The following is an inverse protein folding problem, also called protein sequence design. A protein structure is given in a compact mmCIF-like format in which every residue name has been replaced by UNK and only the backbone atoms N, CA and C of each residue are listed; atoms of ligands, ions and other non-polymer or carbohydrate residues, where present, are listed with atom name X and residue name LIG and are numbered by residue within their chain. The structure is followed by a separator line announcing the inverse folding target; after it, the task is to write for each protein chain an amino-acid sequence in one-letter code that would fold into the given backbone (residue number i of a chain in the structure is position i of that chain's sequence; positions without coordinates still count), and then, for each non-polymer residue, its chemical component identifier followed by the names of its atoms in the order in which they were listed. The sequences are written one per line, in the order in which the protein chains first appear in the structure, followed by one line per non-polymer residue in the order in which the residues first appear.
data_IF_537305970415
#
_entry.id   IF_537305970415
#
_cell.length_a   1.000
_cell.length_b   1.000
_cell.length_c   1.000
_cell.angle_alpha   90.00
_cell.angle_beta   90.00
_cell.angle_gamma   90.00
#
_symmetry.space_group_name_H-M   'P 1'
#
loop_
_entity.id
_entity.type
_entity.pdbx_description
1 polymer ?
#
# COMPACT_ATOMS: atom_id res chain seq x y z
N UNK A 1 6.48 3.82 29.03
CA UNK A 1 7.73 3.87 28.96
C UNK A 1 8.00 4.00 27.03
N UNK A 2 8.06 4.89 26.05
CA UNK A 2 8.35 4.48 24.97
C UNK A 2 9.01 3.12 24.22
N UNK A 3 8.90 2.15 23.73
CA UNK A 3 10.05 1.11 23.07
C UNK A 3 10.64 1.44 22.27
N UNK A 4 11.88 1.58 21.96
CA UNK A 4 13.29 2.11 21.09
C UNK A 4 13.19 1.31 20.51
N UNK A 5 13.38 1.54 19.01
CA UNK A 5 14.25 0.67 17.90
C UNK A 5 15.39 -0.08 18.22
N UNK A 6 15.18 -1.63 18.54
CA UNK A 6 16.12 -2.32 18.78
C UNK A 6 16.40 -2.66 20.21
N UNK A 7 15.46 -2.36 20.94
CA UNK A 7 14.80 -2.61 22.44
C UNK A 7 15.25 -4.46 22.62
N UNK A 8 14.36 -4.69 21.62
CA UNK A 8 14.30 -6.38 21.84
C UNK A 8 15.53 -7.07 21.99
N UNK A 9 16.17 -6.22 21.81
CA UNK A 9 17.87 -7.36 21.58
C UNK A 9 18.61 -7.34 23.03
N UNK A 10 17.86 -6.13 23.78
CA UNK A 10 18.64 -6.13 25.71
C UNK A 10 17.59 -5.99 26.57
N UNK A 11 16.51 -6.26 26.14
CA UNK A 11 15.26 -6.61 27.24
C UNK A 11 14.10 -7.24 26.44
N UNK A 12 13.30 -7.88 27.42
CA UNK A 12 12.13 -8.61 26.74
C UNK A 12 11.13 -7.77 26.68
N UNK A 13 10.93 -7.98 25.14
CA UNK A 13 9.10 -7.32 24.55
C UNK A 13 8.19 -8.20 25.02
N UNK A 14 6.96 -7.32 26.17
CA UNK A 14 5.66 -7.77 25.93
C UNK A 14 5.05 -8.35 24.84
N UNK A 15 4.58 -9.21 24.53
CA UNK A 15 3.33 -9.37 23.51
C UNK A 15 2.35 -8.60 23.24
N UNK A 16 2.19 -8.02 24.33
CA UNK A 16 0.87 -7.05 24.15
C UNK A 16 1.39 -5.38 23.26
N UNK A 17 2.18 -5.47 23.05
CA UNK A 17 3.50 -4.34 22.40
C UNK A 17 3.83 -4.71 20.95
N UNK A 18 3.16 -6.07 20.48
CA UNK A 18 3.93 -6.50 19.17
C UNK A 18 2.53 -6.46 18.31
N UNK A 19 2.39 -5.97 16.93
CA UNK A 19 1.51 -5.57 16.21
C UNK A 19 1.59 -6.94 15.34
N UNK A 20 0.06 -7.56 15.32
CA UNK A 20 0.00 -9.03 14.94
C UNK A 20 -1.21 -8.91 13.78
N UNK A 21 -1.33 -9.70 12.88
CA UNK A 21 -2.32 -9.51 11.75
C UNK A 21 -3.56 -9.43 12.15
N UNK A 22 -3.95 -10.49 13.41
CA UNK A 22 -5.53 -10.01 14.16
C UNK A 22 -5.76 -9.43 14.42
N UNK A 23 -5.06 -7.99 14.52
CA UNK A 23 -5.50 -6.52 15.20
C UNK A 23 -5.65 -5.44 14.01
N UNK A 24 -5.51 -5.87 12.73
CA UNK A 24 -6.45 -5.26 11.36
C UNK A 24 -7.82 -4.96 11.82
N UNK A 25 -7.91 -3.80 11.50
CA UNK A 25 -9.75 -3.12 11.57
C UNK A 25 -10.12 -3.45 10.30
N UNK A 26 -11.20 -3.06 10.60
CA UNK A 26 -12.37 -3.43 9.35
C UNK A 26 -11.97 -2.43 8.05
N UNK A 27 -11.92 -0.91 8.17
CA UNK A 27 -11.03 0.15 7.28
C UNK A 27 -10.14 -0.23 6.74
N UNK A 28 -8.95 -1.04 7.93
CA UNK A 28 -7.73 -1.41 6.64
C UNK A 28 -7.60 -2.69 6.12
N UNK A 29 -8.90 -3.48 6.35
CA UNK A 29 -9.29 -5.02 5.94
C UNK A 29 -9.85 -4.47 4.35
N UNK A 30 -11.09 -3.07 4.51
CA UNK A 30 -11.58 -3.10 3.39
C UNK A 30 -10.87 -2.41 2.03
N UNK A 31 -9.74 -1.60 2.75
CA UNK A 31 -8.36 -1.00 2.05
C UNK A 31 -8.04 -2.11 0.99
N UNK A 32 -7.67 -3.00 1.70
CA UNK A 32 -6.77 -4.92 0.89
C UNK A 32 -8.09 -5.34 -0.16
N UNK A 33 -8.59 -5.13 0.38
CA UNK A 33 -10.19 -5.73 -0.31
C UNK A 33 -10.05 -4.92 -1.98
N UNK A 34 -10.42 -3.87 -1.22
CA UNK A 34 -10.13 -2.01 -2.60
C UNK A 34 -9.13 -2.76 -3.48
N UNK A 35 -8.02 -2.84 -2.88
CA UNK A 35 -6.64 -2.73 -3.36
C UNK A 35 -6.76 -4.28 -4.38
N UNK A 36 -6.84 -5.45 -3.78
CA UNK A 36 -7.57 -6.48 -5.00
C UNK A 36 -8.44 -6.27 -5.94
N UNK A 37 -9.70 -5.62 -5.55
CA UNK A 37 -10.33 -5.88 -6.73
C UNK A 37 -9.82 -4.76 -7.86
N UNK A 38 -9.34 -3.21 -7.62
CA UNK A 38 -8.62 -3.39 -8.64
C UNK A 38 -7.87 -3.66 -9.01
N UNK A 39 -6.85 -4.40 -8.50
CA UNK A 39 -5.76 -5.27 -9.34
C UNK A 39 -6.20 -6.35 -10.20
N UNK A 40 -7.73 -7.23 -9.93
CA UNK A 40 -8.29 -7.88 -10.65
C UNK A 40 -8.99 -7.35 -11.31
N UNK A 41 -9.36 -6.16 -11.74
CA UNK A 41 -10.44 -5.22 -12.58
C UNK A 41 -9.65 -5.32 -13.82
N UNK A 42 -7.90 -4.43 -13.42
CA UNK A 42 -7.60 -3.07 -14.54
C UNK A 42 -6.05 -4.72 -14.64
N UNK A 43 -5.43 -5.03 -13.39
CA UNK A 43 -4.20 -5.88 -13.96
C UNK A 43 -4.50 -7.39 -14.63
N UNK A 44 -4.99 -8.25 -13.93
CA UNK A 44 -5.17 -9.74 -14.01
C UNK A 44 -6.20 -9.86 -14.95
N UNK A 45 -6.68 -9.14 -15.52
CA UNK A 45 -7.46 -9.49 -16.83
C UNK A 45 -7.29 -9.38 -18.03
N UNK A 46 -5.68 -9.01 -17.88
CA UNK A 46 -4.45 -8.47 -19.50
C UNK A 46 -4.23 -9.70 -19.63
N UNK A 47 -3.51 -10.50 -20.84
CA UNK A 47 -2.93 -11.45 -21.11
C UNK A 47 -1.59 -11.43 -20.88
N UNK A 48 -1.15 -10.74 -20.53
CA UNK A 48 0.27 -10.43 -20.45
C UNK A 48 0.54 -9.34 -18.92
N UNK A 49 1.68 -9.19 -18.20
CA UNK A 49 1.90 -8.09 -17.55
C UNK A 49 2.51 -6.70 -18.47
N UNK A 50 2.52 -5.59 -18.11
CA UNK A 50 2.37 -4.45 -19.31
C UNK A 50 4.04 -4.18 -19.03
N UNK A 51 4.86 -4.11 -20.13
CA UNK A 51 6.03 -4.24 -19.99
C UNK A 51 6.60 -2.23 -19.75
N UNK A 52 7.09 -1.30 -18.70
CA UNK A 52 7.57 -0.61 -18.91
C UNK A 52 8.12 0.27 -20.29
N UNK A 53 9.00 -0.54 -20.33
CA UNK A 53 9.92 0.00 -22.05
C UNK A 53 8.50 0.28 -23.18
N UNK A 54 7.66 -0.71 -23.25
CA UNK A 54 6.52 -0.79 -24.53
C UNK A 54 5.22 -0.03 -23.89
N UNK A 55 4.83 -0.37 -23.00
CA UNK A 55 3.38 -0.15 -22.00
C UNK A 55 3.11 0.93 -21.31
N UNK A 56 4.18 1.92 -20.96
CA UNK A 56 3.99 3.31 -20.50
C UNK A 56 2.93 3.95 -20.45
N UNK A 57 1.83 4.30 -21.39
CA UNK A 57 0.43 5.27 -21.36
C UNK A 57 0.07 4.08 -20.83
N UNK A 58 -0.06 2.74 -20.59
CA UNK A 58 -0.87 2.01 -20.30
C UNK A 58 -0.82 1.20 -18.79
N UNK A 59 0.30 1.47 -18.07
CA UNK A 59 0.71 1.42 -16.67
C UNK A 59 0.50 2.79 -16.31
N UNK A 60 0.52 4.38 -16.97
CA UNK A 60 0.46 5.47 -16.55
C UNK A 60 -1.34 5.77 -16.15
N UNK A 61 -2.09 5.13 -17.33
CA UNK A 61 -3.39 4.85 -17.26
C UNK A 61 -3.94 4.13 -15.86
N UNK A 62 -3.11 3.42 -15.75
CA UNK A 62 -3.46 2.39 -14.29
C UNK A 62 -3.22 3.12 -13.28
N UNK A 63 -2.36 3.61 -12.80
CA UNK A 63 -1.94 4.72 -11.64
C UNK A 63 -3.34 5.80 -11.54
N UNK A 64 -3.59 6.88 -12.83
CA UNK A 64 -4.35 7.51 -12.73
C UNK A 64 -6.04 7.35 -12.50
N UNK A 65 -6.08 5.94 -13.12
CA UNK A 65 -7.50 5.04 -12.01
C UNK A 65 -7.04 4.86 -10.86
N UNK A 66 -5.74 4.55 -9.87
CA UNK A 66 -5.47 4.05 -8.34
C UNK A 66 -5.61 5.48 -8.34
N UNK A 67 -5.17 6.55 -8.55
CA UNK A 67 -5.56 8.09 -8.00
C UNK A 67 -7.04 8.43 -7.66
N UNK A 68 -7.58 7.84 -8.98
CA UNK A 68 -9.02 8.44 -8.86
C UNK A 68 -9.91 7.60 -7.51
N UNK A 69 -9.36 6.36 -7.11
CA UNK A 69 -9.79 5.69 -6.00
C UNK A 69 -8.58 6.54 -4.65
N UNK A 70 -8.03 7.13 -4.90
CA UNK A 70 -7.61 8.08 -3.46
C UNK A 70 -6.11 7.03 -3.47
N UNK A 71 -5.73 6.40 -3.69
CA UNK A 71 -4.50 5.36 -3.61
C UNK A 71 -3.11 5.99 -3.93
N UNK A 72 -3.02 6.88 -4.19
CA UNK A 72 -1.92 8.10 -4.32
C UNK A 72 -1.61 8.83 -3.58
N UNK A 73 -2.66 9.01 -2.38
CA UNK A 73 -2.32 10.25 -1.27
C UNK A 73 -2.30 9.41 -0.08
N UNK A 74 -1.98 8.14 0.35
CA UNK A 74 -2.31 7.41 1.33
C UNK A 74 -1.74 8.08 2.75
N UNK A 75 -0.77 8.88 2.74
CA UNK A 75 0.19 8.65 4.00
C UNK A 75 0.32 10.65 3.47
N UNK A 76 -0.95 11.25 3.10
CA UNK A 76 -1.15 12.92 3.19
C UNK A 76 -1.54 12.82 3.67
N UNK A 77 -1.25 14.63 4.11
CA UNK A 77 -2.69 14.57 5.22
C UNK A 77 -3.84 15.35 4.17
N UNK A 78 -4.86 14.98 4.87
CA UNK A 78 -6.06 15.43 4.24
C UNK A 78 -6.17 16.80 4.20
N UNK A 79 -5.70 17.90 4.09
CA UNK A 79 -5.63 19.46 4.09
C UNK A 79 -4.98 19.31 3.13
N UNK A 80 -3.86 18.71 2.48
CA UNK A 80 -3.81 18.51 1.05
C UNK A 80 -3.97 17.20 0.44
N UNK A 81 -5.40 16.94 0.60
CA UNK A 81 -5.87 16.00 -0.57
C UNK A 81 -5.81 14.45 -0.34
N UNK A 82 -5.04 14.51 1.01
CA UNK A 82 -4.61 12.64 0.88
C UNK A 82 -5.85 11.88 1.74
N UNK A 83 -5.25 11.12 2.37
CA UNK A 83 -6.04 10.46 3.60
C UNK A 83 -5.50 10.20 4.95
N UNK A 84 -4.21 10.73 5.03
CA UNK A 84 -3.78 10.54 6.44
C UNK A 84 -3.61 9.36 6.71
N UNK A 85 -3.66 8.02 6.35
CA UNK A 85 -3.63 6.79 6.98
C UNK A 85 -2.59 6.41 7.75
N UNK A 86 -2.72 5.45 8.51
CA UNK A 86 -1.98 5.26 9.51
C UNK A 86 -0.57 4.38 8.74
N UNK A 87 0.55 4.88 9.34
CA UNK A 87 1.73 3.98 9.03
C UNK A 87 1.79 2.29 8.94
N UNK A 88 0.60 1.50 9.79
CA UNK A 88 0.35 0.66 9.54
C UNK A 88 -0.20 0.30 8.48
N UNK A 89 -1.75 1.33 8.32
CA UNK A 89 -2.62 1.21 7.13
C UNK A 89 -1.46 1.32 5.75
N UNK A 90 -0.75 1.36 5.88
CA UNK A 90 0.39 1.80 4.37
C UNK A 90 1.25 0.76 4.75
N UNK A 91 1.71 -0.54 5.51
CA UNK A 91 1.78 -1.55 5.46
C UNK A 91 1.23 -2.45 4.82
N UNK A 92 -0.21 -2.95 5.56
CA UNK A 92 -1.31 -3.58 4.79
C UNK A 92 -1.23 -3.19 3.20
N UNK A 93 -1.48 -1.48 3.05
CA UNK A 93 -1.56 -1.54 1.48
C UNK A 93 -0.67 -1.78 0.89
N UNK A 94 0.68 -1.64 1.18
CA UNK A 94 1.85 -2.09 0.28
C UNK A 94 2.29 -3.66 -0.05
N UNK A 95 1.81 -4.80 1.17
CA UNK A 95 1.38 -5.88 0.91
C UNK A 95 0.03 -6.29 0.04
N UNK A 96 -0.72 -5.51 -0.15
CA UNK A 96 -2.42 -5.94 -0.93
C UNK A 96 -1.40 -5.58 -2.08
N UNK A 97 -0.81 -4.44 -2.19
CA UNK A 97 -0.21 -4.49 -3.96
C UNK A 97 0.84 -5.40 -4.35
N UNK A 98 1.35 -5.86 -3.62
CA UNK A 98 2.17 -6.90 -3.71
C UNK A 98 1.76 -8.06 -4.83
N UNK A 99 0.65 -8.21 -5.10
CA UNK A 99 -0.28 -9.05 -5.60
C UNK A 99 -0.32 -8.19 -6.87
N UNK A 100 -0.24 -7.08 -7.08
CA UNK A 100 0.04 -6.30 -8.70
C UNK A 100 1.46 -6.56 -8.82
N UNK A 101 2.27 -7.74 -9.17
CA UNK A 101 3.82 -7.63 -10.11
C UNK A 101 4.83 -6.11 -10.00
N UNK A 102 5.01 -5.99 -10.95
CA UNK A 102 5.52 -4.46 -11.37
C UNK A 102 5.05 -3.40 -10.88
N UNK A 103 3.58 -3.44 -11.02
CA UNK A 103 2.81 -2.17 -10.38
C UNK A 103 2.75 -1.94 -9.57
N UNK A 104 3.22 -2.74 -8.37
CA UNK A 104 3.73 -2.66 -6.60
C UNK A 104 4.75 -1.46 -6.55
N UNK A 105 5.71 -1.81 -7.82
CA UNK A 105 6.69 -1.45 -7.44
C UNK A 105 6.48 0.65 -8.25
N UNK A 106 5.84 0.50 -9.29
CA UNK A 106 5.51 1.58 -9.33
C UNK A 106 4.44 2.52 -8.20
N UNK A 107 3.71 2.34 -8.58
CA UNK A 107 2.75 3.04 -7.25
C UNK A 107 3.41 2.99 -5.63
N UNK A 108 4.04 1.72 -5.32
CA UNK A 108 5.02 2.01 -4.10
C UNK A 108 6.32 3.20 -3.80
N UNK A 109 6.87 3.20 -5.24
CA UNK A 109 7.74 4.00 -5.33
C UNK A 109 6.81 5.43 -4.98
N UNK A 110 5.87 5.81 -6.06
CA UNK A 110 4.97 7.02 -5.96
C UNK A 110 4.49 7.37 -4.99
N UNK A 111 4.00 6.57 -3.44
CA UNK A 111 3.39 6.87 -2.44
C UNK A 111 5.10 7.02 -1.48
N UNK A 112 5.82 6.30 -1.53
CA UNK A 112 6.93 7.08 -1.04
C UNK A 112 7.92 7.67 -1.14
N UNK A 113 9.57 6.91 -2.25
CA UNK A 113 10.17 8.24 -2.50
C UNK A 113 10.49 9.29 -3.37
N UNK A 114 9.05 8.77 -4.12
CA UNK A 114 8.46 9.61 -4.61
C UNK A 114 7.29 11.37 -4.52
N UNK A 115 7.17 10.51 -3.00
CA UNK A 115 5.97 11.75 -2.76
C UNK A 115 6.79 12.91 -1.55
#
# INVERSE_FOLDING_TARGET
MSIKGGDFITKKTESSAVFVPEEWNEEEKMLKQMIHDFLDKELHVLESEPEASKDLPQIVEMLDKAAELGLCGIAIEEKYGGSDLSFNAGLLYMEAFAYGFSFATTIGTHVSIGS
#
